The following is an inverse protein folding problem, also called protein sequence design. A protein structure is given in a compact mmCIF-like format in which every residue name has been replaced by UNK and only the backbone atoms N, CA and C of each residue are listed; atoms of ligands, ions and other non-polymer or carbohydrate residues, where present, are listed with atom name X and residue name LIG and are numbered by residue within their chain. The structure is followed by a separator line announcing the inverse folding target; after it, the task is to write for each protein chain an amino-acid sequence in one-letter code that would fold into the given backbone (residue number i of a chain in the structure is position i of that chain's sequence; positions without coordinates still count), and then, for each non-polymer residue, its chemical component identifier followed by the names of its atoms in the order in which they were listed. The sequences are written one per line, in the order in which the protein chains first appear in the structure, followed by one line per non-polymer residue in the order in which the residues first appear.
data_IF_148067858872
#
_entry.id   IF_148067858872
#
_cell.length_a   1.000
_cell.length_b   1.000
_cell.length_c   1.000
_cell.angle_alpha   90.00
_cell.angle_beta   90.00
_cell.angle_gamma   90.00
#
_symmetry.space_group_name_H-M   'P 1'
#
loop_
_entity.id
_entity.type
_entity.pdbx_description
1 polymer ?
#
# COMPACT_ATOMS: atom_id res chain seq x y z
N UNK A 1 3.47 -16.04 0.90
CA UNK A 1 3.36 -14.76 1.61
C UNK A 1 4.76 -14.01 1.88
N UNK A 2 4.43 -12.94 1.56
CA UNK A 2 5.52 -12.00 1.78
C UNK A 2 6.58 -11.56 2.73
N UNK A 3 8.07 -12.33 2.31
CA UNK A 3 8.96 -12.64 3.56
C UNK A 3 9.54 -11.64 3.92
N UNK A 4 9.18 -10.33 3.60
CA UNK A 4 9.32 -8.99 3.68
C UNK A 4 8.94 -7.94 4.77
N UNK A 5 7.94 -8.28 4.82
CA UNK A 5 6.28 -7.73 5.40
C UNK A 5 6.57 -7.99 7.45
N UNK A 6 6.91 -7.00 7.78
CA UNK A 6 6.83 -6.89 9.88
C UNK A 6 5.52 -7.34 9.62
N UNK A 7 4.11 -6.24 8.84
CA UNK A 7 2.87 -6.97 9.50
C UNK A 7 2.14 -8.11 8.92
N UNK A 8 2.88 -8.44 7.93
CA UNK A 8 2.30 -10.08 7.81
C UNK A 8 3.12 -10.81 8.59
N UNK A 9 4.00 -10.87 9.55
CA UNK A 9 4.73 -11.90 10.65
C UNK A 9 4.13 -11.29 11.73
N UNK A 10 3.29 -10.39 12.47
CA UNK A 10 2.52 -10.00 13.39
C UNK A 10 1.06 -10.32 12.97
N UNK A 11 0.85 -10.03 11.90
CA UNK A 11 -0.95 -10.45 11.78
C UNK A 11 -1.94 -11.21 12.04
N UNK A 12 -2.23 -11.48 13.06
CA UNK A 12 -3.46 -12.49 13.59
C UNK A 12 -5.18 -12.18 13.26
N UNK A 13 -5.34 -11.20 12.42
CA UNK A 13 -6.76 -10.63 11.99
C UNK A 13 -7.88 -12.14 11.78
N UNK A 14 -7.42 -13.47 11.29
CA UNK A 14 -8.10 -14.74 11.43
C UNK A 14 -8.73 -14.95 12.60
N UNK A 15 -8.38 -14.87 13.71
CA UNK A 15 -8.29 -15.61 15.30
C UNK A 15 -9.92 -15.08 15.39
N UNK A 16 -10.93 -14.62 15.03
CA UNK A 16 -12.30 -14.40 16.22
C UNK A 16 -13.92 -14.81 14.84
N UNK A 17 -14.54 -15.59 15.72
CA UNK A 17 -15.58 -16.05 14.71
C UNK A 17 -15.45 -17.58 14.64
N UNK A 18 -16.77 -17.81 13.40
CA UNK A 18 -16.63 -19.34 12.96
C UNK A 18 -15.52 -19.86 11.75
N UNK A 19 -15.04 -18.36 11.51
CA UNK A 19 -13.57 -18.91 10.83
C UNK A 19 -12.57 -19.56 11.35
N UNK A 20 -12.01 -19.51 12.27
CA UNK A 20 -11.30 -20.47 12.88
C UNK A 20 -11.90 -22.16 12.85
N UNK A 21 -12.75 -21.88 12.80
CA UNK A 21 -13.71 -23.33 13.13
C UNK A 21 -14.11 -23.61 11.66
N UNK A 22 -14.31 -22.79 11.22
CA UNK A 22 -14.54 -23.26 9.56
C UNK A 22 -12.65 -23.70 9.12
N UNK A 23 -11.92 -23.02 9.20
CA UNK A 23 -10.54 -22.85 8.90
C UNK A 23 -9.43 -24.39 9.22
N UNK A 24 -10.36 -25.26 10.50
CA UNK A 24 -9.64 -26.11 11.65
C UNK A 24 -10.39 -27.47 10.84
N UNK A 25 -11.62 -27.23 10.45
CA UNK A 25 -12.43 -28.39 10.14
C UNK A 25 -12.18 -28.47 8.77
N UNK A 26 -11.79 -27.74 7.65
CA UNK A 26 -11.26 -27.52 5.94
C UNK A 26 -10.04 -27.94 6.29
N UNK A 27 -9.01 -27.72 7.30
CA UNK A 27 -7.69 -27.87 7.51
C UNK A 27 -7.52 -29.46 7.91
N UNK A 28 -8.37 -30.07 8.55
CA UNK A 28 -8.51 -31.39 9.13
C UNK A 28 -8.55 -32.17 7.87
N UNK A 29 -9.87 -31.45 7.04
CA UNK A 29 -10.37 -32.11 5.62
C UNK A 29 -9.05 -32.46 4.70
N UNK A 30 -8.67 -30.91 4.73
CA UNK A 30 -7.43 -31.54 3.91
C UNK A 30 -6.38 -32.40 4.03
N UNK A 31 -5.81 -31.52 5.16
CA UNK A 31 -4.45 -32.96 5.91
C UNK A 31 -5.12 -34.26 5.81
N UNK A 32 -6.07 -34.70 5.97
CA UNK A 32 -6.73 -36.04 5.95
C UNK A 32 -6.70 -36.98 4.88
N UNK A 33 -6.31 -36.56 3.58
CA UNK A 33 -5.94 -36.36 2.50
C UNK A 33 -4.32 -36.81 2.20
N UNK A 34 -3.94 -37.79 1.66
CA UNK A 34 -2.25 -38.05 1.50
C UNK A 34 -1.93 -37.03 0.02
N UNK A 35 -2.52 -36.74 -0.95
CA UNK A 35 -2.63 -35.81 -2.31
C UNK A 35 -3.38 -34.68 -2.21
N UNK A 36 -2.48 -33.73 -2.06
CA UNK A 36 -3.07 -32.49 -2.08
C UNK A 36 -2.18 -31.35 -2.94
N UNK A 37 -3.02 -30.46 -3.33
CA UNK A 37 -2.02 -29.32 -3.87
C UNK A 37 -2.58 -27.51 -3.35
N UNK A 38 -2.34 -27.30 -3.14
CA UNK A 38 -2.16 -25.56 -2.76
C UNK A 38 -2.00 -24.58 -4.14
N UNK A 39 -2.83 -23.65 -4.38
CA UNK A 39 -2.60 -23.19 -5.60
C UNK A 39 -3.30 -21.52 -5.37
N UNK A 40 -2.35 -20.65 -5.13
CA UNK A 40 -2.72 -18.88 -5.05
C UNK A 40 -3.02 -18.41 -5.87
N UNK A 41 -4.30 -18.20 -6.40
CA UNK A 41 -5.25 -17.56 -7.67
C UNK A 41 -5.93 -16.49 -7.41
N UNK A 42 -6.16 -15.27 -8.38
CA UNK A 42 -7.09 -14.31 -8.20
C UNK A 42 -8.16 -14.43 -8.52
N UNK A 43 -9.02 -14.58 -8.00
CA UNK A 43 -10.35 -15.15 -8.40
C UNK A 43 -11.47 -13.27 -8.44
N UNK A 44 -12.20 -13.09 -9.32
CA UNK A 44 -12.69 -12.02 -9.00
C UNK A 44 -14.18 -12.41 -7.86
N UNK A 45 -13.98 -11.05 -7.21
CA UNK A 45 -14.93 -11.41 -6.04
C UNK A 45 -16.02 -10.52 -6.98
N UNK A 46 -17.11 -11.31 -7.06
CA UNK A 46 -18.38 -10.94 -7.52
C UNK A 46 -19.04 -9.94 -7.00
N UNK A 47 -19.51 -9.64 -5.63
CA UNK A 47 -19.72 -8.32 -5.15
C UNK A 47 -19.03 -7.38 -5.44
N UNK A 48 -17.78 -7.16 -5.05
CA UNK A 48 -16.66 -6.30 -5.03
C UNK A 48 -15.67 -5.67 -6.31
N UNK A 49 -16.57 -6.57 -7.15
CA UNK A 49 -16.07 -6.58 -8.89
C UNK A 49 -14.64 -6.54 -8.89
N UNK A 50 -13.93 -6.79 -8.25
CA UNK A 50 -12.08 -6.60 -7.72
C UNK A 50 -11.63 -8.37 -7.43
N UNK A 51 -10.22 -8.23 -8.31
CA UNK A 51 -9.52 -9.49 -8.07
C UNK A 51 -8.96 -9.90 -6.64
N UNK A 52 -9.14 -10.85 -5.85
CA UNK A 52 -8.59 -11.50 -4.75
C UNK A 52 -7.96 -12.36 -4.50
N UNK A 53 -6.92 -12.14 -4.31
CA UNK A 53 -5.70 -13.75 -4.06
C UNK A 53 -6.83 -14.52 -3.10
N UNK A 54 -7.07 -15.46 -3.27
CA UNK A 54 -7.82 -16.73 -3.13
C UNK A 54 -6.77 -17.83 -3.11
N UNK A 55 -6.80 -18.82 -1.75
CA UNK A 55 -6.35 -19.76 -1.71
C UNK A 55 -7.01 -21.14 -1.58
N UNK A 56 -6.58 -21.88 -2.84
CA UNK A 56 -7.70 -22.92 -3.50
C UNK A 56 -6.30 -24.41 -2.62
N UNK A 57 -7.12 -25.11 -2.11
CA UNK A 57 -7.05 -26.86 -2.26
C UNK A 57 -7.20 -27.54 -2.85
N UNK A 58 -6.34 -28.23 -4.07
CA UNK A 58 -6.96 -28.93 -5.25
C UNK A 58 -7.12 -30.83 -3.96
N UNK A 59 -7.56 -31.26 -4.25
CA UNK A 59 -8.00 -32.49 -3.75
C UNK A 59 -7.76 -33.64 -4.79
N UNK A 60 -6.42 -34.34 -5.07
CA UNK A 60 -6.47 -35.33 -6.35
C UNK A 60 -7.61 -36.98 -5.80
N UNK A 61 -8.06 -37.41 -5.60
CA UNK A 61 -8.63 -38.54 -5.69
C UNK A 61 -9.02 -38.95 -7.29
N UNK A 62 -8.69 -40.76 -7.23
CA UNK A 62 -8.42 -41.55 -8.25
C UNK A 62 -8.81 -41.42 -9.64
N UNK A 63 -9.56 -40.25 -9.57
CA UNK A 63 -9.95 -40.01 -11.05
C UNK A 63 -10.93 -38.73 -11.05
N UNK A 64 -10.76 -37.36 -10.01
CA UNK A 64 -11.02 -36.16 -10.11
C UNK A 64 -10.51 -35.49 -9.28
N UNK A 65 -10.36 -33.76 -9.68
CA UNK A 65 -10.00 -33.03 -8.84
C UNK A 65 -11.21 -32.24 -8.05
N UNK A 66 -10.78 -32.53 -6.72
CA UNK A 66 -11.81 -31.52 -5.80
C UNK A 66 -11.76 -30.10 -5.09
N UNK A 67 -11.93 -28.78 -6.00
CA UNK A 67 -11.33 -27.95 -5.58
C UNK A 67 -12.08 -26.96 -4.14
N UNK A 68 -11.40 -26.78 -3.02
CA UNK A 68 -11.84 -26.10 -1.70
C UNK A 68 -11.58 -24.73 -2.48
N UNK A 69 -11.99 -23.70 -1.63
CA UNK A 69 -11.60 -22.41 -1.73
C UNK A 69 -11.61 -22.46 0.06
N UNK A 70 -10.32 -22.00 0.18
CA UNK A 70 -10.12 -21.31 1.63
C UNK A 70 -9.90 -20.20 1.55
N UNK A 71 -10.53 -19.32 0.98
CA UNK A 71 -10.82 -17.80 1.09
C UNK A 71 -9.81 -17.10 0.93
N UNK A 72 -9.91 -15.59 1.11
CA UNK A 72 -8.49 -14.39 1.45
C UNK A 72 -7.81 -14.98 2.77
N UNK A 73 -6.67 -14.18 2.70
CA UNK A 73 -5.84 -13.94 3.61
C UNK A 73 -6.82 -12.43 4.38
N UNK A 74 -6.63 -13.25 6.09
CA UNK A 74 -7.36 -11.75 6.40
C UNK A 74 -6.35 -10.00 5.81
N UNK A 75 -5.27 -10.80 5.84
CA UNK A 75 -4.21 -9.39 5.50
C UNK A 75 -4.86 -8.64 3.94
N UNK A 76 -5.14 -9.17 2.90
CA UNK A 76 -5.83 -9.06 1.88
C UNK A 76 -6.69 -8.10 2.44
N UNK A 77 -7.76 -8.61 3.14
CA UNK A 77 -9.30 -8.09 2.90
C UNK A 77 -8.72 -7.07 4.04
N UNK A 78 -8.13 -6.44 4.85
CA UNK A 78 -7.42 -5.23 5.61
C UNK A 78 -6.80 -4.60 4.77
N UNK A 79 -5.95 -4.73 3.64
CA UNK A 79 -5.45 -4.04 2.77
C UNK A 79 -6.42 -3.43 1.24
N UNK A 80 -7.25 -4.61 1.50
CA UNK A 80 -8.36 -4.02 0.22
C UNK A 80 -9.54 -3.41 0.96
N UNK A 81 -9.81 -3.64 2.18
CA UNK A 81 -10.56 -2.00 2.96
C UNK A 81 -9.71 -0.86 2.97
N UNK A 82 -8.69 -1.14 3.57
CA UNK A 82 -7.86 0.50 3.73
C UNK A 82 -8.19 1.52 1.75
N UNK A 83 -7.89 -0.06 0.91
CA UNK A 83 -7.83 0.73 -0.26
C UNK A 83 -8.96 1.28 -0.74
N UNK A 84 -10.39 0.55 -0.55
CA UNK A 84 -11.70 1.32 -0.87
C UNK A 84 -12.00 2.34 0.03
N UNK A 85 -11.11 2.47 1.36
CA UNK A 85 -11.56 3.41 1.97
C UNK A 85 -11.11 5.07 1.68
N UNK A 86 -9.43 4.48 0.76
CA UNK A 86 -8.71 5.43 0.50
C UNK A 86 -9.75 6.19 -1.10
N UNK A 87 -9.84 4.96 -1.60
CA UNK A 87 -10.97 5.72 -3.04
C UNK A 87 -11.65 6.17 -2.72
N UNK A 88 -12.60 5.74 -1.64
CA UNK A 88 -14.04 6.56 -1.82
C UNK A 88 -13.65 7.68 -1.07
N UNK A 89 -12.83 8.68 -0.30
CA UNK A 89 -12.29 9.72 0.07
C UNK A 89 -12.04 10.70 -1.22
N UNK A 90 -11.62 10.35 -2.33
CA UNK A 90 -11.05 10.84 -3.66
C UNK A 90 -10.02 11.66 -3.20
N UNK A 91 -9.45 11.54 -2.66
CA UNK A 91 -8.41 13.13 -1.92
C UNK A 91 -6.78 12.29 -2.67
N UNK A 92 -7.05 11.62 -3.30
CA UNK A 92 -5.67 10.71 -4.00
C UNK A 92 -4.24 11.02 -3.29
N UNK A 93 -4.34 10.64 -2.19
CA UNK A 93 -3.15 10.59 -1.27
C UNK A 93 -1.93 9.76 -1.98
N UNK A 94 -2.35 8.90 -2.66
CA UNK A 94 -1.43 7.39 -3.14
C UNK A 94 -0.95 8.53 -4.68
N UNK A 95 -1.28 9.07 -5.78
CA UNK A 95 -0.86 9.93 -6.38
C UNK A 95 0.06 10.98 -5.69
N UNK A 96 -0.15 11.84 -4.64
CA UNK A 96 0.96 12.66 -4.18
C UNK A 96 2.12 11.81 -3.80
N UNK A 97 1.56 10.60 -2.60
CA UNK A 97 3.05 10.15 -2.37
C UNK A 97 4.00 9.22 -3.30
N UNK A 98 3.33 8.80 -4.12
CA UNK A 98 3.64 8.55 -6.02
C UNK A 98 4.71 9.67 -6.49
N UNK A 99 4.13 11.02 -6.59
CA UNK A 99 4.49 12.06 -7.61
C UNK A 99 6.04 12.21 -6.32
N UNK A 100 5.88 12.40 -4.70
CA UNK A 100 7.28 12.59 -4.32
C UNK A 100 8.24 12.19 -4.20
N UNK A 101 7.70 10.66 -4.15
CA UNK A 101 9.39 9.47 -4.88
C UNK A 101 9.46 9.68 -6.47
N UNK A 102 8.79 9.77 -7.51
CA UNK A 102 9.24 9.66 -8.65
C UNK A 102 10.21 11.13 -9.74
N UNK A 103 9.32 12.17 -8.93
CA UNK A 103 10.29 13.43 -9.01
C UNK A 103 11.69 13.73 -8.87
N UNK A 104 12.31 12.42 -8.03
CA UNK A 104 13.94 12.24 -7.36
C UNK A 104 14.31 11.34 -7.07
N UNK A 105 13.59 10.30 -7.98
CA UNK A 105 14.44 8.65 -7.98
C UNK A 105 14.67 8.44 -9.31
N UNK A 106 14.43 9.23 -10.47
CA UNK A 106 15.35 8.42 -11.66
C UNK A 106 16.23 9.97 -12.21
N UNK A 107 15.74 11.16 -11.40
CA UNK A 107 16.92 12.51 -11.65
C UNK A 107 17.63 12.79 -10.55
N UNK A 108 19.19 12.69 -11.09
CA UNK A 108 20.05 12.92 -10.03
C UNK A 108 20.47 14.19 -9.74
N UNK A 109 20.25 14.87 -11.17
CA UNK A 109 20.42 16.30 -11.03
C UNK A 109 19.25 17.38 -10.43
N UNK A 110 17.87 16.76 -10.44
CA UNK A 110 17.08 17.40 -9.44
C UNK A 110 17.50 16.56 -8.27
N UNK A 111 17.86 16.28 -7.93
CA UNK A 111 18.24 15.56 -6.65
C UNK A 111 19.49 16.20 -5.50
N UNK A 112 20.10 16.99 -6.64
CA UNK A 112 21.10 17.53 -6.46
C UNK A 112 20.79 18.59 -6.21
N UNK A 113 19.97 19.17 -7.09
CA UNK A 113 19.19 20.80 -6.79
C UNK A 113 18.45 20.59 -5.76
N UNK A 114 18.15 19.85 -5.22
CA UNK A 114 16.79 19.49 -3.92
C UNK A 114 18.38 19.67 -2.64
N UNK A 115 18.98 18.83 -2.73
CA UNK A 115 20.29 18.98 -1.99
C UNK A 115 20.44 20.33 -1.48
N UNK A 116 21.06 21.19 -2.70
CA UNK A 116 21.58 22.23 -2.80
C UNK A 116 21.01 23.65 -2.19
N UNK A 117 19.41 23.73 -2.71
CA UNK A 117 18.95 24.50 -2.58
C UNK A 117 18.11 24.33 -1.47
N UNK A 118 17.83 23.07 -0.52
CA UNK A 118 17.12 22.81 1.00
C UNK A 118 18.00 22.37 1.57
N UNK A 119 19.22 21.87 1.69
CA UNK A 119 20.31 21.33 2.50
C UNK A 119 19.85 19.76 2.92
N UNK A 120 19.27 19.10 2.29
CA UNK A 120 18.63 18.01 3.34
C UNK A 120 18.89 17.11 1.85
N UNK A 121 19.21 15.72 2.32
CA UNK A 121 19.51 14.57 1.19
C UNK A 121 18.17 13.22 1.57
N UNK A 122 17.04 13.76 2.50
CA UNK A 122 16.57 12.64 2.95
C UNK A 122 15.17 12.93 1.81
N UNK A 123 14.41 11.72 0.96
CA UNK A 123 13.86 11.86 0.13
C UNK A 123 12.80 10.87 0.20
N UNK A 124 11.50 10.97 -0.52
CA UNK A 124 10.19 10.11 -0.51
C UNK A 124 10.62 8.63 -0.61
N UNK A 125 9.92 7.19 0.59
CA UNK A 125 9.60 6.15 0.45
C UNK A 125 9.05 6.06 -1.24
N UNK A 126 8.96 4.63 -1.94
CA UNK A 126 8.52 4.15 -2.92
C UNK A 126 6.92 3.90 -1.83
N UNK A 127 5.75 4.07 -2.99
CA UNK A 127 4.69 3.97 -2.42
C UNK A 127 4.04 2.69 -3.62
N UNK A 128 3.25 1.83 -2.21
CA UNK A 128 2.70 0.79 -2.83
C UNK A 128 1.39 0.77 -2.89
N UNK A 129 0.59 1.06 -3.85
CA UNK A 129 -0.82 1.15 -3.98
C UNK A 129 -1.68 -0.57 -3.53
N UNK A 130 -1.01 -1.46 -3.60
CA UNK A 130 -2.15 -2.64 -2.88
C UNK A 130 -1.29 -3.15 -1.89
N UNK A 131 -0.65 -2.19 -1.35
CA UNK A 131 0.28 -2.81 0.06
C UNK A 131 -0.05 -1.55 1.42
N UNK A 132 -1.37 -1.15 1.11
CA UNK A 132 -1.69 0.39 2.41
C UNK A 132 -1.41 0.03 3.52
N UNK A 133 -1.63 -0.83 4.37
CA UNK A 133 -1.03 -1.35 5.52
C UNK A 133 0.15 -0.89 5.60
N UNK A 134 1.39 -1.56 4.67
CA UNK A 134 2.78 -1.23 4.60
C UNK A 134 3.59 0.25 4.27
N UNK A 135 2.59 0.90 3.82
CA UNK A 135 2.69 2.37 3.45
C UNK A 135 2.78 3.14 4.63
N UNK A 136 2.50 2.87 6.05
CA UNK A 136 2.38 3.32 7.43
C UNK A 136 3.99 4.68 6.93
N UNK A 137 5.38 3.62 6.99
CA UNK A 137 6.47 4.78 7.05
C UNK A 137 6.48 5.76 5.51
N UNK A 138 5.94 4.91 4.99
CA UNK A 138 6.00 5.86 3.49
C UNK A 138 4.93 7.20 3.46
N UNK A 139 3.81 7.21 4.20
CA UNK A 139 3.21 8.33 4.30
C UNK A 139 3.99 9.24 5.85
N UNK A 140 4.82 8.59 7.00
CA UNK A 140 5.16 9.12 7.62
C UNK A 140 6.79 10.16 7.12
N UNK A 141 6.95 9.30 6.31
CA UNK A 141 8.34 10.18 5.13
C UNK A 141 7.71 10.81 4.38
N UNK A 142 6.69 10.94 3.32
CA UNK A 142 6.29 11.70 2.92
C UNK A 142 6.16 13.29 3.59
N UNK A 143 4.94 13.24 4.61
CA UNK A 143 4.85 14.28 5.87
C UNK A 143 6.23 14.99 6.59
N UNK A 144 7.05 14.24 6.70
CA UNK A 144 8.41 15.23 7.18
C UNK A 144 8.90 15.73 6.22
N UNK A 145 9.17 15.05 4.76
CA UNK A 145 9.49 15.93 3.77
C UNK A 145 8.94 17.20 2.64
N UNK A 146 7.58 16.96 3.15
CA UNK A 146 6.30 17.98 2.77
C UNK A 146 6.60 19.43 2.47
N UNK A 147 7.10 19.87 4.02
CA UNK A 147 7.49 21.18 3.47
C UNK A 147 8.41 21.49 3.22
N UNK A 148 9.83 20.67 2.87
CA UNK A 148 11.20 20.73 2.16
C UNK A 148 10.75 20.75 0.59
N UNK A 149 9.77 19.97 0.32
CA UNK A 149 8.84 19.76 -0.94
C UNK A 149 8.12 20.95 -1.25
N UNK A 150 7.54 21.61 -0.62
CA UNK A 150 7.05 23.00 -0.77
C UNK A 150 8.10 24.37 -1.25
N UNK A 151 8.86 24.22 -0.21
CA UNK A 151 10.05 24.96 -0.50
C UNK A 151 10.56 24.90 -1.90
N UNK A 152 10.85 23.84 -2.08
CA UNK A 152 11.71 23.51 -3.45
C UNK A 152 11.14 23.55 -4.77
N UNK A 153 9.59 23.52 -4.74
CA UNK A 153 8.69 23.88 -5.70
C UNK A 153 8.44 25.16 -5.90
N UNK A 154 8.55 25.90 -4.98
CA UNK A 154 8.45 27.75 -4.80
C UNK A 154 9.67 27.95 -5.98
N UNK A 155 10.75 27.69 -5.04
CA UNK A 155 11.97 27.96 -5.86
C UNK A 155 12.43 27.93 -7.36
N UNK A 156 11.84 26.76 -7.27
CA UNK A 156 12.03 26.10 -8.80
C UNK A 156 11.05 26.37 -10.26
N UNK A 157 9.80 27.20 -9.44
CA UNK A 157 8.42 28.15 -10.61
C UNK A 157 8.98 29.31 -11.26
N UNK A 158 8.89 28.81 -12.21
CA UNK A 158 9.32 29.79 -13.33
C UNK A 158 10.51 30.04 -14.01
N UNK A 159 11.46 29.02 -13.01
CA UNK A 159 12.70 28.84 -13.73
C UNK A 159 12.95 27.74 -14.84
N UNK A 160 12.52 28.24 -16.65
CA UNK A 160 12.52 27.23 -17.53
C UNK A 160 13.56 26.52 -17.37
N UNK A 161 14.71 26.12 -16.53
CA UNK A 161 16.08 25.57 -16.73
C UNK A 161 15.46 24.42 -15.84
N UNK A 162 14.41 24.60 -14.73
CA UNK A 162 14.55 23.37 -13.26
C UNK A 162 13.48 22.84 -13.04
N UNK A 163 12.74 23.97 -13.45
CA UNK A 163 10.78 23.46 -13.89
C UNK A 163 10.67 21.99 -14.73
N UNK A 164 10.08 21.37 -14.26
CA UNK A 164 9.73 19.70 -14.82
C UNK A 164 8.92 19.83 -15.10
N UNK A 165 8.13 19.48 -16.20
CA UNK A 165 7.32 18.83 -17.24
C UNK A 165 6.48 18.35 -16.89
N UNK A 166 7.11 17.12 -15.80
CA UNK A 166 6.78 15.62 -15.70
C UNK A 166 5.40 15.85 -15.03
N UNK A 167 4.76 14.80 -15.55
CA UNK A 167 3.65 14.27 -14.20
C UNK A 167 3.71 14.17 -13.18
N UNK A 168 4.93 13.53 -12.14
CA UNK A 168 4.73 14.03 -10.77
C UNK A 168 5.39 15.34 -10.19
N UNK A 169 6.15 16.69 -11.11
CA UNK A 169 5.87 18.03 -10.67
C UNK A 169 4.65 18.63 -10.91
N UNK A 170 3.84 18.66 -11.93
CA UNK A 170 2.71 18.46 -12.16
C UNK A 170 2.09 18.19 -10.80
N UNK A 171 1.57 16.71 -10.20
CA UNK A 171 0.92 16.26 -9.31
C UNK A 171 1.28 17.10 -8.07
N UNK A 172 2.50 17.58 -7.93
CA UNK A 172 2.91 18.18 -6.47
C UNK A 172 2.52 19.64 -6.20
N UNK A 173 2.64 20.23 -7.80
CA UNK A 173 1.89 21.73 -7.79
C UNK A 173 0.69 21.78 -7.11
N UNK A 174 -0.57 20.93 -8.02
CA UNK A 174 -2.10 20.69 -7.26
C UNK A 174 -1.92 20.57 -6.21
N UNK A 175 -1.14 19.43 -5.49
CA UNK A 175 -1.47 18.90 -3.99
C UNK A 175 -0.88 20.21 -3.32
N UNK A 176 0.24 20.95 -3.64
CA UNK A 176 0.46 22.09 -3.02
C UNK A 176 -0.47 23.24 -2.57
N UNK A 177 -1.23 23.49 -3.39
CA UNK A 177 -2.56 24.34 -3.38
C UNK A 177 -3.28 23.72 -2.54
N UNK A 178 -3.24 22.06 -1.55
CA UNK A 178 -4.01 21.91 -0.67
C UNK A 178 -3.92 22.06 0.45
N UNK A 179 -4.91 23.25 1.35
CA UNK A 179 -4.45 22.99 2.40
C UNK A 179 -4.95 22.40 3.87
N UNK A 180 -5.47 21.22 3.33
CA UNK A 180 -6.16 20.06 4.30
C UNK A 180 -4.96 18.73 3.62
N UNK A 181 -4.05 18.70 2.72
CA UNK A 181 -3.55 17.78 2.34
C UNK A 181 -2.58 16.95 3.56
N UNK A 182 -2.10 17.59 4.54
CA UNK A 182 -1.13 17.01 5.69
C UNK A 182 -2.12 16.50 6.59
N UNK A 183 -3.50 16.69 6.54
CA UNK A 183 -4.47 16.12 7.78
C UNK A 183 -5.09 14.98 6.93
N UNK A 184 -5.25 15.42 5.47
CA UNK A 184 -5.96 13.98 4.95
C UNK A 184 -5.12 12.91 5.14
N UNK A 185 -3.50 12.89 5.03
CA UNK A 185 -2.81 12.23 4.80
C UNK A 185 -2.41 11.34 6.21
N UNK A 186 -2.79 12.36 7.03
CA UNK A 186 -2.76 11.63 8.66
C UNK A 186 -3.89 10.84 9.09
N UNK A 187 -5.05 11.33 8.24
CA UNK A 187 -6.29 10.49 8.38
C UNK A 187 -6.58 8.78 7.78
N UNK A 188 -5.53 8.92 6.86
CA UNK A 188 -5.53 7.52 5.97
C UNK A 188 -4.18 6.95 6.25
N UNK A 189 -3.17 7.69 7.26
CA UNK A 189 -2.20 6.72 7.94
C UNK A 189 -2.87 5.82 9.30
N UNK A 190 -2.54 4.29 8.90
CA UNK A 190 -2.84 3.86 9.74
C UNK A 190 -2.53 3.89 11.62
N UNK A 191 -2.83 4.51 12.17
CA UNK A 191 -2.25 4.54 13.58
C UNK A 191 -1.62 3.36 14.47
N UNK A 192 -0.30 3.40 13.83
CA UNK A 192 0.84 2.87 14.57
C UNK A 192 0.54 3.35 15.92
N UNK A 193 0.29 3.04 16.68
CA UNK A 193 1.01 3.05 18.32
C UNK A 193 2.11 3.33 18.52
N UNK A 194 2.63 4.72 17.95
CA UNK A 194 3.83 5.55 19.03
C UNK A 194 3.21 6.87 19.43
N UNK A 195 2.35 6.66 20.50
CA UNK A 195 2.51 7.57 21.45
C UNK A 195 3.46 8.79 21.81
N UNK A 196 3.62 9.31 21.15
CA UNK A 196 4.51 10.80 21.23
C UNK A 196 4.32 12.40 20.32
N UNK A 197 3.00 12.34 20.03
CA UNK A 197 2.40 13.29 19.05
C UNK A 197 1.30 13.20 19.74
N UNK A 198 1.24 13.47 21.00
CA UNK A 198 0.24 14.56 21.81
C UNK A 198 1.04 14.98 23.05
#
# INVERSE_FOLDING_TARGET
MFPDSAIASGFSCSTFGISPYLAEVQRKAVLSEKDYVLLFDETLNGPLQSKQLDVHAELMQESSVKHLNVGSCGLNIVHNSFKAGHSATSWDIGSWLSALHWLFKDSPARREDFINLIGTSTFALRFCGHRWLENVPTIQRALQIWPAGKVYLNKIKGDKSKESTCKSYKNLVDFAADALLEAKAQILCPLHKNSSLF
#
